data_IF_026030400804
#
_entry.id   IF_026030400804
#
_cell.length_a   1.000
_cell.length_b   1.000
_cell.length_c   1.000
_cell.angle_alpha   90.00
_cell.angle_beta   90.00
_cell.angle_gamma   90.00
#
_symmetry.space_group_name_H-M   'P 1'
#
loop_
_entity.id
_entity.type
_entity.pdbx_description
1 polymer ?
#
# COMPACT_ATOMS: atom_id res chain seq x y z
N UNK A 1 -24.90 8.98 -7.76
CA UNK A 1 -24.75 7.53 -7.43
C UNK A 1 -23.46 7.18 -6.13
N UNK A 2 -23.57 6.09 -5.73
CA UNK A 2 -22.70 5.94 -4.31
C UNK A 2 -21.79 5.29 -5.23
N UNK A 3 -20.65 6.26 -5.78
CA UNK A 3 -19.11 5.18 -6.02
C UNK A 3 -18.37 4.63 -5.15
N UNK A 4 -17.80 3.65 -5.56
CA UNK A 4 -16.68 2.57 -4.27
C UNK A 4 -15.46 2.15 -5.57
N UNK A 5 -14.48 2.17 -4.54
CA UNK A 5 -13.42 1.82 -5.64
C UNK A 5 -13.57 -0.13 -5.45
N UNK A 6 -13.37 -1.03 -5.84
CA UNK A 6 -13.49 -2.33 -5.47
C UNK A 6 -11.32 -2.47 -4.94
N UNK A 7 -11.68 -3.91 -4.20
CA UNK A 7 -10.22 -3.84 -3.61
C UNK A 7 -10.23 -5.77 -3.86
N UNK A 8 -9.04 -5.88 -4.46
CA UNK A 8 -9.38 -6.84 -4.96
C UNK A 8 -7.72 -8.23 -4.29
N UNK A 9 -7.74 -8.74 -3.68
CA UNK A 9 -6.84 -9.79 -2.73
C UNK A 9 -6.59 -11.03 -4.17
N UNK A 10 -5.26 -11.20 -4.38
CA UNK A 10 -4.83 -12.60 -4.86
C UNK A 10 -3.80 -13.12 -3.53
N UNK A 11 -4.14 -14.88 -4.14
CA UNK A 11 -3.13 -15.53 -3.46
C UNK A 11 -1.78 -15.63 -4.10
N UNK A 12 -1.11 -15.42 -3.42
CA UNK A 12 0.29 -15.17 -4.04
C UNK A 12 0.90 -16.87 -4.24
N UNK A 13 0.41 -17.93 -3.08
CA UNK A 13 1.11 -19.00 -3.84
C UNK A 13 0.16 -19.96 -4.86
N UNK A 14 -0.57 -18.92 -5.64
CA UNK A 14 -1.07 -20.02 -7.10
C UNK A 14 -0.25 -19.54 -8.33
N UNK A 15 -0.03 -20.44 -8.99
CA UNK A 15 0.63 -20.57 -9.86
C UNK A 15 0.20 -19.16 -10.66
N UNK A 16 1.23 -18.85 -11.84
CA UNK A 16 1.37 -17.44 -12.14
C UNK A 16 0.03 -17.79 -13.87
N UNK A 17 0.14 -18.74 -14.10
CA UNK A 17 -0.17 -18.90 -15.23
C UNK A 17 -1.47 -19.18 -14.94
N UNK A 18 -1.95 -19.86 -13.94
CA UNK A 18 -3.56 -19.92 -13.34
C UNK A 18 -3.90 -18.47 -12.79
N UNK A 19 -3.46 -17.29 -12.03
CA UNK A 19 -3.53 -15.99 -11.60
C UNK A 19 -3.99 -15.45 -12.99
N UNK A 20 -2.76 -15.13 -13.80
CA UNK A 20 -2.98 -14.59 -15.40
C UNK A 20 -4.68 -15.14 -16.21
N UNK A 21 -5.22 -15.93 -16.12
CA UNK A 21 -6.21 -16.35 -16.28
C UNK A 21 -7.78 -15.96 -15.81
N UNK A 22 -8.21 -14.84 -16.31
CA UNK A 22 -9.39 -14.42 -15.66
C UNK A 22 -10.05 -15.26 -15.51
N UNK A 23 -10.68 -16.28 -16.18
CA UNK A 23 -11.45 -17.48 -16.60
C UNK A 23 -11.58 -18.20 -15.21
N UNK A 24 -10.07 -18.69 -14.49
CA UNK A 24 -9.82 -19.21 -13.14
C UNK A 24 -9.83 -18.34 -11.91
N UNK A 25 -10.75 -17.24 -11.78
CA UNK A 25 -10.82 -16.33 -10.63
C UNK A 25 -10.01 -16.57 -9.43
N UNK A 26 -8.57 -16.54 -9.87
CA UNK A 26 -7.53 -16.51 -8.99
C UNK A 26 -7.42 -14.99 -7.76
N UNK A 27 -8.39 -14.08 -8.31
CA UNK A 27 -8.54 -12.82 -7.73
C UNK A 27 -9.78 -12.93 -6.86
N UNK A 28 -9.73 -12.27 -5.84
CA UNK A 28 -10.70 -12.48 -4.91
C UNK A 28 -11.34 -10.89 -4.63
N UNK A 29 -12.42 -10.67 -4.75
CA UNK A 29 -12.82 -9.20 -4.19
C UNK A 29 -13.35 -9.39 -2.66
N UNK A 30 -12.64 -8.30 -1.55
CA UNK A 30 -12.37 -8.19 -0.49
C UNK A 30 -13.40 -7.54 0.18
N UNK A 31 -13.50 -5.96 -0.78
CA UNK A 31 -14.53 -5.40 -0.21
C UNK A 31 -14.52 -3.91 -1.45
N UNK A 32 -15.15 -2.97 -0.60
CA UNK A 32 -15.52 -1.62 -1.02
C UNK A 32 -14.58 -0.53 -0.20
N UNK A 33 -13.87 0.49 -0.77
CA UNK A 33 -13.85 1.42 -0.23
C UNK A 33 -14.32 2.79 -0.58
N UNK A 34 -14.76 3.22 0.03
CA UNK A 34 -15.99 4.23 -0.32
C UNK A 34 -15.52 5.45 -0.75
N UNK A 35 -15.48 5.41 -2.69
CA UNK A 35 -15.41 7.04 -2.93
C UNK A 35 -16.53 8.11 -2.59
N UNK A 36 -16.12 8.44 -1.37
CA UNK A 36 -16.18 9.67 -0.36
C UNK A 36 -16.01 10.83 -1.08
N UNK A 37 -16.29 11.85 -1.95
CA UNK A 37 -15.87 12.91 -2.13
C UNK A 37 -16.03 14.16 -1.25
N UNK A 38 -15.94 13.39 -0.02
CA UNK A 38 -16.07 14.64 1.72
C UNK A 38 -16.28 16.06 1.28
N UNK A 39 -16.86 16.36 0.56
CA UNK A 39 -17.42 17.69 0.19
C UNK A 39 -17.25 19.05 0.95
N UNK A 40 -17.51 18.80 2.32
CA UNK A 40 -17.83 19.26 3.39
C UNK A 40 -16.48 20.07 4.10
N UNK A 41 -15.32 18.75 3.45
CA UNK A 41 -13.91 19.60 3.19
C UNK A 41 -13.92 20.68 2.50
N UNK A 42 -13.65 22.17 2.66
CA UNK A 42 -13.21 22.88 1.29
C UNK A 42 -11.69 23.31 0.87
N UNK A 43 -10.92 22.93 1.99
CA UNK A 43 -9.61 22.91 2.55
C UNK A 43 -9.10 21.50 1.44
N UNK A 44 -8.45 21.89 0.12
CA UNK A 44 -7.81 20.77 -0.43
C UNK A 44 -6.62 19.46 0.38
N UNK A 45 -6.06 20.51 1.12
CA UNK A 45 -5.01 19.74 1.75
C UNK A 45 -5.65 18.81 3.17
N UNK A 46 -6.40 19.45 3.43
CA UNK A 46 -6.70 18.41 4.80
C UNK A 46 -7.82 17.86 4.42
N UNK A 47 -8.65 17.64 2.62
CA UNK A 47 -9.45 16.90 2.16
C UNK A 47 -8.76 16.25 1.55
N UNK A 48 -7.35 15.90 0.97
CA UNK A 48 -6.32 14.74 0.71
C UNK A 48 -5.95 14.26 1.85
N UNK A 49 -5.80 14.60 2.94
CA UNK A 49 -5.25 13.97 4.15
C UNK A 49 -6.56 13.14 4.80
N UNK A 50 -8.04 13.85 4.70
CA UNK A 50 -9.20 12.68 5.63
C UNK A 50 -8.87 11.69 4.50
N UNK A 51 -9.11 11.78 3.08
CA UNK A 51 -8.96 10.84 2.10
C UNK A 51 -7.89 9.61 2.71
N UNK A 52 -6.75 10.33 2.41
CA UNK A 52 -6.14 9.41 2.68
C UNK A 52 -6.02 8.43 4.16
N UNK A 53 -6.29 8.72 5.15
CA UNK A 53 -6.78 8.08 6.74
C UNK A 53 -7.87 7.40 6.44
N UNK A 54 -9.10 7.95 5.60
CA UNK A 54 -10.01 7.16 5.32
C UNK A 54 -9.73 5.81 4.63
N UNK A 55 -8.58 6.07 3.74
CA UNK A 55 -8.48 4.46 2.63
C UNK A 55 -7.54 4.14 3.76
N UNK A 56 -6.47 4.69 4.77
CA UNK A 56 -5.76 3.61 5.14
C UNK A 56 -6.85 2.58 6.63
N UNK A 57 -7.64 3.29 7.11
CA UNK A 57 -8.37 3.40 8.26
C UNK A 57 -9.48 2.09 7.56
N UNK A 58 -9.76 1.67 6.11
CA UNK A 58 -10.52 0.39 5.68
C UNK A 58 -9.26 0.00 5.51
N UNK A 59 -8.34 -0.39 5.08
CA UNK A 59 -7.45 -1.34 4.72
C UNK A 59 -6.77 -1.64 6.09
N UNK A 60 -6.74 -1.22 7.16
CA UNK A 60 -6.71 -1.55 8.68
C UNK A 60 -7.94 -2.71 8.68
N UNK A 61 -9.22 -2.18 8.69
CA UNK A 61 -10.08 -3.11 9.10
C UNK A 61 -10.01 -4.09 8.22
N UNK A 62 -10.39 -4.12 6.91
CA UNK A 62 -9.90 -5.49 6.04
C UNK A 62 -8.77 -6.28 6.14
N UNK A 63 -7.47 -5.54 6.74
CA UNK A 63 -6.34 -6.58 6.88
C UNK A 63 -6.50 -7.02 8.25
N UNK A 64 -7.29 -6.52 8.60
CA UNK A 64 -6.57 -6.68 10.54
C UNK A 64 -7.10 -8.49 10.75
N UNK A 65 -7.13 -9.31 10.26
CA UNK A 65 -7.12 -10.53 10.41
C UNK A 65 -5.63 -11.40 10.01
N UNK A 66 -5.29 -10.76 8.86
CA UNK A 66 -3.76 -10.60 8.83
C UNK A 66 -2.57 -10.42 9.71
N UNK A 67 -3.06 -9.71 10.64
CA UNK A 67 -2.14 -8.88 11.93
C UNK A 67 -1.86 -10.52 12.96
N UNK A 68 -3.29 -10.82 13.23
CA UNK A 68 -2.98 -11.95 14.20
C UNK A 68 -2.60 -13.03 13.60
N UNK A 69 -3.39 -13.47 12.31
CA UNK A 69 -3.31 -14.91 11.42
C UNK A 69 -1.71 -15.30 11.05
N UNK A 70 -0.95 -14.16 10.76
CA UNK A 70 0.21 -13.88 10.28
C UNK A 70 1.37 -14.57 11.21
N UNK A 71 0.69 -13.95 12.15
CA UNK A 71 2.21 -14.41 13.76
C UNK A 71 1.49 -16.09 14.11
N UNK A 72 0.17 -16.69 14.69
CA UNK A 72 -0.25 -17.56 14.96
C UNK A 72 -0.77 -18.61 14.11
N UNK A 73 -0.49 -18.94 12.66
CA UNK A 73 -1.13 -19.31 11.72
C UNK A 73 -2.49 -20.02 11.82
N UNK A 74 -2.65 -20.45 10.40
CA UNK A 74 -3.90 -20.89 10.57
C UNK A 74 -4.11 -21.43 9.33
N UNK A 75 -5.10 -22.80 9.70
CA UNK A 75 -5.36 -24.19 9.12
C UNK A 75 -6.43 -23.62 7.70
N UNK A 76 -5.71 -23.87 6.47
CA UNK A 76 -6.09 -23.44 5.23
C UNK A 76 -6.16 -24.88 4.06
N UNK A 77 -7.12 -25.14 3.97
CA UNK A 77 -7.86 -26.48 2.74
C UNK A 77 -7.18 -25.85 1.33
N UNK A 78 -6.24 -26.18 0.40
CA UNK A 78 -6.08 -26.23 -0.87
C UNK A 78 -7.18 -26.65 -1.92
N UNK A 79 -7.52 -26.71 -3.03
CA UNK A 79 -8.46 -27.33 -4.07
C UNK A 79 -8.99 -28.80 -4.07
N UNK A 80 -7.52 -29.22 -3.70
CA UNK A 80 -7.63 -30.48 -3.20
C UNK A 80 -8.00 -30.96 -2.01
N UNK A 81 -7.93 -30.55 -1.20
CA UNK A 81 -8.55 -31.14 -0.16
C UNK A 81 -7.59 -31.51 1.19
N UNK A 82 -6.05 -30.63 0.74
CA UNK A 82 -5.41 -31.05 1.59
C UNK A 82 -5.27 -29.55 2.60
N UNK A 83 -4.82 -30.62 4.05
CA UNK A 83 -4.88 -29.09 5.19
C UNK A 83 -3.26 -28.30 5.03
N UNK A 84 -3.09 -26.99 5.01
CA UNK A 84 -1.73 -26.42 5.71
C UNK A 84 -2.33 -25.90 6.58
N UNK A 85 -0.70 -25.39 8.01
CA UNK A 85 -0.68 -24.69 8.42
C UNK A 85 -0.60 -23.34 7.93
N UNK A 86 -0.82 -22.21 7.58
CA UNK A 86 -0.50 -20.85 6.89
C UNK A 86 -0.33 -19.81 7.63
N UNK A 87 0.46 -19.44 7.35
CA UNK A 87 0.91 -17.51 8.04
C UNK A 87 0.32 -17.12 6.47
N UNK A 88 -0.55 -16.28 6.94
CA UNK A 88 -1.43 -15.09 5.94
C UNK A 88 -0.53 -14.30 5.86
N UNK A 89 0.85 -13.42 5.35
CA UNK A 89 1.18 -11.97 5.12
C UNK A 89 1.14 -11.35 3.76
N UNK A 90 1.14 -10.20 3.98
CA UNK A 90 0.62 -8.92 2.80
C UNK A 90 2.18 -9.55 2.17
N UNK A 91 2.06 -9.46 0.75
CA UNK A 91 3.44 -10.13 -0.11
C UNK A 91 3.67 -9.24 -1.08
N UNK A 92 2.50 -8.33 -1.54
CA UNK A 92 2.63 -7.16 -3.06
C UNK A 92 1.25 -6.76 -2.69
N UNK A 93 1.93 -5.52 -2.59
CA UNK A 93 0.82 -4.16 -3.01
C UNK A 93 0.57 -3.60 -5.06
N UNK A 94 -0.30 -3.61 -5.47
CA UNK A 94 -0.14 -3.52 -7.06
C UNK A 94 -1.35 -2.40 -7.32
N UNK A 95 -0.76 -1.37 -7.88
CA UNK A 95 -1.51 -0.45 -7.99
C UNK A 95 -0.48 0.65 -8.82
N UNK A 96 -1.30 2.01 -9.51
CA UNK A 96 -1.11 2.70 -10.09
C UNK A 96 0.17 3.74 -9.41
N UNK A 97 1.09 4.59 -9.68
CA UNK A 97 1.89 5.56 -9.05
C UNK A 97 0.83 6.42 -8.06
N UNK A 98 -0.09 7.35 -7.75
CA UNK A 98 -0.74 7.72 -7.05
C UNK A 98 -1.36 6.40 -6.25
N UNK A 99 -1.69 5.28 -6.33
CA UNK A 99 -2.23 4.41 -5.39
C UNK A 99 -0.66 4.14 -4.86
N UNK A 100 0.09 3.81 -5.41
CA UNK A 100 1.38 3.22 -4.50
C UNK A 100 1.70 4.33 -3.30
N UNK A 101 1.71 5.91 -3.92
CA UNK A 101 1.99 6.62 -3.17
C UNK A 101 1.35 6.82 -1.90
N UNK A 102 -0.23 6.62 -1.57
CA UNK A 102 -1.00 6.67 -1.17
C UNK A 102 -0.50 5.88 0.13
N UNK A 103 -0.49 4.37 -0.44
CA UNK A 103 -0.09 3.18 0.74
C UNK A 103 1.09 3.62 1.45
N UNK A 104 2.30 4.11 0.71
CA UNK A 104 3.19 3.98 0.93
C UNK A 104 3.84 5.88 2.11
N UNK A 105 2.17 6.53 1.91
CA UNK A 105 2.56 7.76 2.61
C UNK A 105 3.34 8.28 2.75
N UNK A 106 3.75 8.55 0.88
CA UNK A 106 4.61 9.72 0.45
C UNK A 106 4.58 10.81 -0.51
N UNK A 107 5.03 11.40 -0.55
CA UNK A 107 4.71 12.82 -1.14
C UNK A 107 4.37 12.83 -2.66
N UNK A 108 3.78 13.02 -3.49
CA UNK A 108 3.82 13.19 -5.38
C UNK A 108 5.27 13.41 -5.46
N UNK A 109 5.55 12.87 -6.89
CA UNK A 109 6.91 13.17 -7.29
C UNK A 109 8.21 12.62 -6.58
N UNK A 110 7.44 11.71 -5.55
CA UNK A 110 9.13 11.07 -4.68
C UNK A 110 8.70 9.61 -5.43
N UNK A 111 9.91 8.75 -5.02
CA UNK A 111 10.19 7.70 -5.09
C UNK A 111 8.88 6.60 -3.78
N UNK A 112 8.42 5.96 -3.85
CA UNK A 112 7.26 5.04 -3.32
C UNK A 112 8.25 4.22 -1.91
N UNK A 113 9.59 3.68 -2.56
CA UNK A 113 10.34 2.93 -2.20
C UNK A 113 11.69 3.53 -1.49
N UNK A 114 12.09 4.63 -2.48
CA UNK A 114 13.39 5.14 -1.79
C UNK A 114 14.05 6.13 -1.29
N UNK A 115 14.57 7.15 -0.89
CA UNK A 115 14.46 8.56 -0.60
C UNK A 115 15.24 9.70 -1.56
N UNK A 116 15.11 9.10 -3.00
CA UNK A 116 15.25 10.30 -3.83
C UNK A 116 15.08 10.91 -3.67
N UNK A 117 15.71 12.25 -4.02
CA UNK A 117 15.17 14.15 -4.27
C UNK A 117 14.38 13.93 -5.04
N UNK A 118 13.14 14.54 -5.23
CA UNK A 118 12.27 14.71 -6.62
C UNK A 118 13.43 15.45 -7.79
N UNK A 119 14.23 16.18 -7.77
CA UNK A 119 15.06 16.52 -8.63
C UNK A 119 16.17 15.36 -9.22
N UNK A 120 16.26 14.22 -8.32
CA UNK A 120 17.45 13.32 -9.10
C UNK A 120 16.44 12.19 -9.55
N UNK A 121 15.21 12.03 -9.56
CA UNK A 121 14.46 11.01 -10.28
C UNK A 121 14.76 10.94 -11.75
N UNK A 122 15.13 9.43 -12.17
CA UNK A 122 15.81 9.79 -13.55
C UNK A 122 17.07 10.02 -13.80
N UNK A 123 18.16 9.96 -12.72
CA UNK A 123 19.65 9.78 -12.58
C UNK A 123 19.92 8.58 -12.41
N UNK A 124 21.07 8.04 -13.08
CA UNK A 124 21.38 6.50 -12.17
C UNK A 124 22.14 6.38 -10.92
N UNK A 125 21.90 8.00 -10.37
CA UNK A 125 22.22 7.48 -8.47
C UNK A 125 21.45 6.48 -8.03
N UNK A 126 21.99 5.86 -7.07
CA UNK A 126 21.80 5.32 -6.14
C UNK A 126 21.10 5.97 -5.00
N UNK A 127 20.39 5.66 -4.32
CA UNK A 127 19.44 6.42 -3.65
C UNK A 127 19.39 5.49 -2.42
N UNK A 128 19.78 5.56 -1.41
CA UNK A 128 19.00 3.99 -0.26
C UNK A 128 17.38 3.80 0.22
N UNK A 129 16.97 2.81 0.04
CA UNK A 129 16.01 2.24 0.31
C UNK A 129 14.97 2.89 2.01
N UNK A 130 14.24 3.13 1.58
CA UNK A 130 13.22 3.79 3.27
C UNK A 130 13.36 3.15 4.38
N UNK A 131 13.28 3.76 5.10
CA UNK A 131 13.76 2.86 6.26
C UNK A 131 12.60 2.67 6.95
N UNK A 132 12.26 1.35 7.17
CA UNK A 132 10.56 0.98 7.32
C UNK A 132 10.73 1.22 9.36
N UNK A 133 10.96 0.86 9.77
CA UNK A 133 11.61 0.95 11.15
C UNK A 133 11.55 2.36 11.72
N UNK A 134 12.00 3.09 10.79
CA UNK A 134 12.16 4.77 11.28
C UNK A 134 10.48 5.29 10.62
N UNK A 135 10.08 4.18 9.77
CA UNK A 135 8.65 5.10 9.34
C UNK A 135 7.26 4.50 10.22
N UNK A 136 7.63 3.28 10.99
CA UNK A 136 6.77 3.18 11.67
C UNK A 136 7.34 3.85 12.97
N UNK A 137 7.96 4.01 13.79
CA UNK A 137 8.46 4.87 14.67
C UNK A 137 7.76 6.20 14.49
N UNK A 138 7.93 6.63 13.21
CA UNK A 138 7.58 8.07 12.86
C UNK A 138 5.75 8.32 13.26
N UNK A 139 5.22 7.04 12.70
CA UNK A 139 3.44 6.56 12.70
C UNK A 139 3.26 6.58 13.97
N UNK A 140 3.84 5.87 14.66
CA UNK A 140 3.33 5.63 16.27
C UNK A 140 3.44 6.49 16.89
N UNK A 141 3.64 7.89 16.10
CA UNK A 141 4.07 9.24 17.38
C UNK A 141 2.41 10.17 17.22
N UNK A 142 1.36 9.45 15.84
CA UNK A 142 0.12 9.89 15.41
C UNK A 142 -0.99 10.28 16.76
N UNK A 143 -0.72 9.52 18.22
CA UNK A 143 -2.12 9.70 19.19
C UNK A 143 -1.44 11.23 19.58
N UNK A 144 -0.41 11.68 19.42
CA UNK A 144 0.66 12.35 20.29
C UNK A 144 0.46 14.16 20.41
N UNK A 145 1.11 14.52 20.64
CA UNK A 145 1.18 15.83 19.72
C UNK A 145 1.01 16.31 18.50
N UNK A 146 -0.06 16.73 17.63
CA UNK A 146 0.27 16.97 16.05
C UNK A 146 1.15 17.35 15.53
N UNK A 147 1.90 18.72 16.24
CA UNK A 147 2.82 19.70 15.94
C UNK A 147 4.11 18.17 15.79
N UNK A 148 4.54 18.04 16.84
CA UNK A 148 5.76 16.68 16.85
C UNK A 148 5.18 16.31 15.90
N UNK A 149 4.50 15.20 15.06
CA UNK A 149 4.13 13.88 14.46
C UNK A 149 4.18 14.87 13.14
N UNK A 150 3.40 15.77 12.68
CA UNK A 150 3.77 16.39 11.93
C UNK A 150 5.21 16.77 11.34
N UNK A 151 6.29 17.22 11.84
CA UNK A 151 7.47 17.66 11.93
C UNK A 151 8.38 16.55 11.81
N UNK A 152 7.73 15.72 12.38
CA UNK A 152 8.67 14.18 12.53
C UNK A 152 8.45 13.18 10.89
N UNK A 153 7.04 13.40 10.59
CA UNK A 153 6.73 13.26 9.05
C UNK A 153 7.58 13.57 7.78
N UNK A 154 7.41 15.54 8.38
CA UNK A 154 7.93 16.08 7.08
C UNK A 154 9.71 15.93 7.03
N UNK A 155 10.25 14.81 8.69
CA UNK A 155 11.89 15.25 8.10
C UNK A 155 12.12 13.54 7.77
N UNK A 156 10.90 12.86 8.20
CA UNK A 156 11.01 11.12 7.13
C UNK A 156 10.98 11.44 5.89
N UNK A 157 10.13 12.79 5.57
CA UNK A 157 9.76 12.76 3.96
C UNK A 157 8.30 12.04 3.55
N UNK A 158 7.63 11.74 4.77
CA UNK A 158 6.51 11.09 4.57
C UNK A 158 5.48 11.72 5.19
N UNK A 159 3.95 11.86 4.30
CA UNK A 159 2.96 12.46 4.53
C UNK A 159 2.74 12.15 5.94
N UNK A 160 2.08 13.20 6.70
CA UNK A 160 1.35 12.53 8.35
C UNK A 160 0.03 11.72 7.83
N UNK A 161 -0.19 10.53 8.33
CA UNK A 161 -1.14 9.79 8.22
C UNK A 161 -1.43 8.57 9.67
N UNK A 162 -2.34 8.93 9.98
CA UNK A 162 -2.77 8.26 11.28
C UNK A 162 -3.19 6.50 10.95
N UNK A 163 -1.57 6.32 11.95
CA UNK A 163 -1.79 4.38 11.79
C UNK A 163 -1.84 3.73 10.28
N UNK A 164 -1.01 4.03 9.37
CA UNK A 164 -1.25 3.17 8.11
C UNK A 164 -1.33 1.92 8.15
N UNK A 165 -2.07 1.37 7.45
CA UNK A 165 -2.56 -0.19 7.86
C UNK A 165 -1.41 -1.40 7.93
N UNK A 166 -0.69 -0.69 7.16
CA UNK A 166 0.81 -1.82 7.59
C UNK A 166 1.31 -1.70 8.68
N UNK A 167 1.20 -0.84 9.40
CA UNK A 167 1.91 -0.54 10.50
C UNK A 167 2.02 -1.47 11.69
N UNK A 168 0.92 -2.63 11.99
CA UNK A 168 1.23 -3.49 12.98
C UNK A 168 1.18 -4.95 11.85
N UNK A 169 0.81 -5.07 10.40
CA UNK A 169 0.97 -6.13 9.67
C UNK A 169 2.64 -6.88 9.80
N UNK A 170 2.33 -8.48 10.18
CA UNK A 170 3.56 -9.57 10.51
C UNK A 170 4.55 -9.39 9.30
N UNK A 171 5.76 -9.29 9.23
CA UNK A 171 6.88 -9.84 8.40
C UNK A 171 6.34 -8.59 6.73
N UNK A 172 6.19 -7.15 7.47
CA UNK A 172 5.81 -6.33 6.09
C UNK A 172 6.84 -5.71 5.89
N UNK A 173 6.45 -4.94 4.71
CA UNK A 173 7.88 -3.82 4.60
C UNK A 173 6.99 -3.17 3.57
N UNK A 174 6.43 -2.17 3.48
CA UNK A 174 5.36 -1.75 2.42
C UNK A 174 5.94 -1.31 1.36
N UNK A 175 7.68 -0.28 1.59
CA UNK A 175 8.39 0.33 0.40
C UNK A 175 9.09 -0.50 -0.06
N UNK A 176 9.05 -2.46 0.03
CA UNK A 176 9.66 -3.31 -0.55
C UNK A 176 8.38 -4.09 -1.25
N UNK A 177 7.38 -4.01 -0.87
CA UNK A 177 5.70 -4.78 -1.25
C UNK A 177 5.31 -3.88 -2.52
N UNK A 178 5.62 -2.82 -2.78
CA UNK A 178 5.56 -1.74 -4.34
C UNK A 178 6.16 -2.58 -5.22
N UNK A 179 4.99 -3.20 -6.17
CA UNK A 179 5.64 -3.43 -7.35
C UNK A 179 5.35 -2.05 -8.32
N UNK A 180 5.98 -2.13 -9.90
CA UNK A 180 5.56 -1.49 -10.64
C UNK A 180 4.35 -1.35 -11.58
N UNK A 181 4.06 -0.78 -12.09
CA UNK A 181 2.62 -0.48 -12.58
C UNK A 181 2.80 -1.35 -14.56
N UNK A 182 2.95 -2.36 -14.54
CA UNK A 182 3.21 -2.62 -16.31
C UNK A 182 2.49 -1.78 -16.94
N UNK A 183 1.60 -1.27 -16.94
CA UNK A 183 0.87 -0.76 -17.95
C UNK A 183 1.45 1.01 -18.22
N UNK A 184 1.11 1.61 -16.73
CA UNK A 184 1.81 2.92 -17.15
C UNK A 184 3.39 3.48 -16.79
N UNK A 185 4.01 2.46 -15.86
CA UNK A 185 5.39 2.96 -15.61
C UNK A 185 6.25 1.95 -16.67
N UNK A 186 5.83 0.53 -16.67
CA UNK A 186 6.42 -0.25 -17.62
C UNK A 186 6.18 0.29 -18.91
N UNK A 187 5.11 -0.36 -19.82
CA UNK A 187 5.02 -0.44 -21.16
C UNK A 187 4.81 1.43 -21.75
N UNK A 188 4.12 2.00 -21.04
CA UNK A 188 3.94 3.53 -21.27
C UNK A 188 4.78 4.85 -21.20
N UNK A 189 5.62 4.35 -20.06
CA UNK A 189 6.83 5.11 -19.36
C UNK A 189 7.86 4.18 -19.73
N UNK A 190 8.31 3.58 -20.23
CA UNK A 190 9.82 3.13 -20.71
C UNK A 190 9.41 2.58 -21.71
N UNK A 191 8.84 1.25 -22.35
CA UNK A 191 8.74 0.70 -23.47
C UNK A 191 8.50 1.24 -24.71
N UNK A 192 7.52 2.24 -24.33
CA UNK A 192 6.80 3.08 -25.43
C UNK A 192 7.47 4.58 -26.68
N UNK A 193 8.98 4.79 -25.06
CA UNK A 193 10.04 5.62 -25.23
C UNK A 193 11.50 5.11 -25.88
N UNK A 194 11.27 3.80 -25.81
CA UNK A 194 12.78 2.44 -26.51
C UNK A 194 12.00 2.10 -27.98
N UNK A 195 10.95 2.14 -27.91
CA UNK A 195 10.89 2.13 -29.77
C UNK A 195 10.13 2.99 -30.41
#
# INVERSE_FOLDING_TARGET
>A
SKSAYPIYLLIGNIPKDIHSKPTQQAQMLMGYIPATQLKQIANKDAWSWAVANLFHSCMCKLLHPIESYGMISIAMVTGDGIWYCCHPILATFIGDYPKQLLVTCTYSGRCPKCTVPRGELGTDLRFPLRNFGAAVGTFSLSDGDPTTFHARCHDAGLKPTDHPFWEHLPFTNIFLLIMPDILHQLHQGVLKHLV
#
